data_IF_270564844536
#
_entry.id   IF_270564844536
#
_cell.length_a   1.000
_cell.length_b   1.000
_cell.length_c   1.000
_cell.angle_alpha   90.00
_cell.angle_beta   90.00
_cell.angle_gamma   90.00
#
_symmetry.space_group_name_H-M   'P 1'
#
loop_
_entity.id
_entity.type
_entity.pdbx_description
1 polymer ?
#
# COMPACT_ATOMS: atom_id res chain seq x y z
N UNK A 1 14.82 -12.64 -14.34
CA UNK A 1 14.43 -11.06 -13.89
C UNK A 1 13.04 -11.18 -14.33
N UNK A 2 11.69 -11.57 -15.37
CA UNK A 2 10.82 -11.93 -15.03
C UNK A 2 10.63 -12.78 -14.23
N UNK A 3 11.06 -14.00 -13.58
CA UNK A 3 10.11 -14.42 -12.30
C UNK A 3 10.22 -13.40 -11.09
N UNK A 4 11.38 -12.64 -11.08
CA UNK A 4 11.17 -11.47 -10.10
C UNK A 4 10.27 -10.22 -10.06
N UNK A 5 9.63 -10.33 -11.07
CA UNK A 5 8.79 -8.82 -11.77
C UNK A 5 7.18 -10.27 -11.66
N UNK A 6 7.02 -11.39 -11.63
CA UNK A 6 5.82 -11.66 -11.46
C UNK A 6 5.60 -12.19 -9.72
N UNK A 7 6.69 -12.24 -9.04
CA UNK A 7 6.94 -12.34 -7.67
C UNK A 7 6.18 -11.32 -6.74
N UNK A 8 6.99 -9.71 -7.61
CA UNK A 8 6.74 -9.12 -7.37
C UNK A 8 4.99 -8.39 -7.32
N UNK A 9 4.68 -8.92 -8.94
CA UNK A 9 3.37 -8.52 -9.23
C UNK A 9 2.13 -9.20 -7.79
N UNK A 10 2.63 -10.83 -7.77
CA UNK A 10 2.16 -11.58 -7.19
C UNK A 10 1.73 -10.62 -5.29
N UNK A 11 3.45 -10.31 -4.80
CA UNK A 11 2.88 -9.53 -3.34
C UNK A 11 2.28 -8.60 -3.91
N UNK A 12 2.40 -7.68 -4.62
CA UNK A 12 1.50 -6.71 -4.75
C UNK A 12 0.17 -6.79 -4.64
N UNK A 13 -0.45 -7.94 -5.33
CA UNK A 13 -2.09 -8.31 -5.30
C UNK A 13 -2.44 -8.29 -3.85
N UNK A 14 -1.45 -9.63 -3.26
CA UNK A 14 -1.90 -10.18 -2.09
C UNK A 14 -1.71 -8.75 -1.01
N UNK A 15 -0.93 -7.73 -1.06
CA UNK A 15 -1.02 -6.54 -0.16
C UNK A 15 -2.17 -5.83 -0.40
N UNK A 16 -2.45 -5.80 -1.59
CA UNK A 16 -3.61 -5.04 -2.16
C UNK A 16 -5.07 -5.81 -1.39
N UNK A 17 -5.16 -6.81 -1.69
CA UNK A 17 -6.54 -7.23 -1.03
C UNK A 17 -6.66 -7.23 0.31
N UNK A 18 -5.73 -7.16 1.57
CA UNK A 18 -5.25 -7.31 2.94
C UNK A 18 -5.71 -5.64 3.08
N UNK A 19 -5.25 -4.59 2.15
CA UNK A 19 -4.96 -3.34 1.96
C UNK A 19 -6.98 -3.07 2.35
N UNK A 20 -7.58 -3.58 1.00
CA UNK A 20 -8.97 -3.38 1.12
C UNK A 20 -9.70 -3.65 2.22
N UNK A 21 -9.34 -5.03 2.55
CA UNK A 21 -9.95 -5.85 4.01
C UNK A 21 -9.57 -4.83 4.76
N UNK A 22 -8.82 -3.97 5.37
CA UNK A 22 -8.67 -3.26 6.32
C UNK A 22 -9.18 -2.03 5.94
N UNK A 23 -9.22 -1.11 4.94
CA UNK A 23 -9.74 -0.33 4.51
C UNK A 23 -12.05 0.06 5.28
N UNK A 24 -11.88 -1.61 4.69
CA UNK A 24 -13.37 -2.23 4.71
C UNK A 24 -13.82 -2.41 6.18
N UNK A 25 -12.53 -3.15 7.06
CA UNK A 25 -13.25 -2.83 8.06
C UNK A 25 -13.13 -1.78 8.89
N UNK A 26 -12.18 -0.75 8.77
CA UNK A 26 -11.65 0.85 8.97
C UNK A 26 -13.44 1.69 8.69
N UNK A 27 -14.05 0.99 7.04
CA UNK A 27 -14.76 2.01 6.91
C UNK A 27 -14.38 3.02 6.20
N UNK A 28 -13.59 3.39 6.02
CA UNK A 28 -12.99 4.14 4.98
C UNK A 28 -12.52 3.83 3.82
N UNK A 29 -12.38 4.77 2.59
CA UNK A 29 -11.75 4.84 1.42
C UNK A 29 -9.95 4.64 1.26
N UNK A 30 -9.21 4.06 0.54
CA UNK A 30 -7.69 4.60 0.32
C UNK A 30 -7.98 6.03 0.86
N UNK A 31 -8.48 6.98 -0.29
CA UNK A 31 -8.76 8.62 -0.36
C UNK A 31 -9.11 8.99 1.08
N UNK A 32 -9.62 8.64 1.89
CA UNK A 32 -10.06 9.57 3.25
C UNK A 32 -8.51 9.03 4.37
N UNK A 33 -7.72 7.58 4.07
CA UNK A 33 -6.56 7.06 5.03
C UNK A 33 -5.69 8.39 4.50
N UNK A 34 -5.63 8.69 2.94
CA UNK A 34 -4.27 9.44 2.34
C UNK A 34 -4.55 10.81 3.06
N UNK A 35 -5.69 11.07 3.12
CA UNK A 35 -6.19 12.86 4.09
C UNK A 35 -5.91 12.59 5.10
N UNK A 36 -6.36 11.60 5.71
CA UNK A 36 -6.15 11.93 7.14
C UNK A 36 -4.53 11.88 7.64
N UNK A 37 -3.47 11.02 6.57
CA UNK A 37 -2.07 11.10 7.14
C UNK A 37 -1.60 12.15 6.61
N UNK A 38 -1.96 13.08 5.85
CA UNK A 38 -1.82 14.57 5.05
C UNK A 38 -2.15 15.44 6.45
N UNK A 39 -3.13 14.87 6.88
CA UNK A 39 -3.38 15.75 7.76
C UNK A 39 -4.38 17.14 7.80
N UNK A 40 -5.39 16.47 6.12
CA UNK A 40 -6.19 17.35 5.75
C UNK A 40 -7.56 16.79 5.72
N UNK A 41 -7.96 15.43 6.69
CA UNK A 41 -9.12 15.18 7.17
C UNK A 41 -8.81 14.87 8.79
N UNK A 42 -9.67 15.23 9.70
CA UNK A 42 -9.65 14.58 10.72
C UNK A 42 -9.70 13.19 11.11
N UNK A 43 -9.21 12.56 12.11
CA UNK A 43 -10.04 11.07 12.38
C UNK A 43 -10.69 10.68 12.64
N UNK A 44 -11.75 9.73 11.48
CA UNK A 44 -13.48 9.64 12.51
C UNK A 44 -13.59 9.34 13.48
N UNK A 45 -14.18 9.59 14.42
CA UNK A 45 -14.84 8.51 15.74
C UNK A 45 -14.66 7.26 16.08
N UNK A 46 -14.92 6.83 14.91
CA UNK A 46 -15.47 5.22 14.89
C UNK A 46 -13.45 4.84 14.50
N UNK A 47 -12.76 5.19 13.37
CA UNK A 47 -11.51 4.68 13.61
C UNK A 47 -10.53 4.50 14.80
N UNK A 48 -10.21 3.58 14.29
CA UNK A 48 -9.38 3.07 15.62
C UNK A 48 -7.42 2.94 15.01
N UNK A 49 -7.05 3.89 16.37
CA UNK A 49 -5.54 3.94 15.83
C UNK A 49 -4.32 2.91 15.26
N UNK A 50 -4.85 1.96 16.32
CA UNK A 50 -4.58 0.29 15.76
C UNK A 50 -4.72 -0.30 14.33
N UNK A 51 -5.85 0.09 13.66
CA UNK A 51 -6.48 -0.28 12.86
C UNK A 51 -5.69 0.35 12.13
N UNK A 52 -5.84 2.03 11.91
CA UNK A 52 -4.81 3.04 10.39
C UNK A 52 -3.18 3.03 10.13
N UNK A 53 -2.60 1.95 12.08
CA UNK A 53 -1.42 1.51 11.87
C UNK A 53 -0.78 0.27 11.16
N UNK A 54 -2.32 -0.36 11.32
CA UNK A 54 -2.27 -1.69 10.52
C UNK A 54 -2.38 -1.50 8.79
N UNK A 55 -3.08 -0.37 8.36
CA UNK A 55 -3.23 -0.35 7.22
C UNK A 55 -1.52 0.59 7.02
N UNK A 56 -1.25 1.42 7.62
CA UNK A 56 0.13 2.30 7.47
C UNK A 56 1.26 1.02 6.86
N UNK A 57 1.37 -0.13 7.70
CA UNK A 57 2.14 -1.32 7.54
C UNK A 57 2.13 -1.70 6.46
N UNK A 58 0.64 -2.01 5.57
CA UNK A 58 0.45 -2.70 4.48
C UNK A 58 0.88 -1.80 3.58
N UNK A 59 0.76 -0.33 3.49
CA UNK A 59 0.84 0.85 2.87
C UNK A 59 2.46 0.96 2.09
N UNK A 60 2.76 0.65 3.35
CA UNK A 60 4.23 0.83 3.55
C UNK A 60 5.00 -0.47 2.88
N UNK A 61 4.80 -1.43 2.90
CA UNK A 61 4.95 -2.59 2.07
C UNK A 61 4.42 -2.50 0.60
N UNK A 62 3.58 -2.17 0.48
CA UNK A 62 3.02 -1.69 -1.04
C UNK A 62 3.92 -1.11 -1.58
N UNK A 63 4.81 0.49 -1.42
CA UNK A 63 5.47 0.93 -1.18
C UNK A 63 6.94 0.70 -1.49
N UNK A 64 7.37 -0.35 -0.97
CA UNK A 64 8.28 -1.53 -1.03
C UNK A 64 8.35 -2.36 -2.24
N UNK A 65 7.87 -3.24 -2.66
CA UNK A 65 7.27 -3.67 -3.81
C UNK A 65 7.46 -3.10 -5.05
N UNK A 66 6.68 -1.75 -5.07
CA UNK A 66 6.56 -0.80 -6.24
C UNK A 66 7.59 -0.26 -6.55
N UNK A 67 8.38 0.60 -5.09
CA UNK A 67 10.15 0.88 -5.41
C UNK A 67 11.14 -0.38 -6.35
N UNK A 68 10.74 -2.02 -5.01
CA UNK A 68 11.55 -2.81 -5.81
C UNK A 68 11.37 -3.30 -7.89
N UNK A 69 10.42 -3.16 -8.27
CA UNK A 69 9.90 -3.25 -9.45
C UNK A 69 10.83 -1.96 -10.02
N UNK A 70 10.07 -0.68 -9.46
CA UNK A 70 11.46 0.21 -10.16
C UNK A 70 12.78 0.23 -10.28
N UNK A 71 13.42 -0.40 -9.40
CA UNK A 71 14.82 -0.99 -9.58
C UNK A 71 14.67 -1.84 -10.67
N UNK A 72 14.15 -3.05 -10.98
CA UNK A 72 14.24 -3.85 -11.77
C UNK A 72 14.32 -3.38 -13.14
N UNK A 73 13.37 -2.50 -13.15
CA UNK A 73 13.24 -1.66 -14.44
C UNK A 73 14.25 -0.63 -15.08
N UNK A 74 14.98 -0.25 -14.15
CA UNK A 74 16.34 0.46 -14.06
C UNK A 74 16.99 -0.21 -15.03
N UNK A 75 16.67 -1.43 -14.48
CA UNK A 75 18.46 -2.28 -14.75
C UNK A 75 18.46 -3.01 -16.62
N UNK A 76 16.99 -2.23 -16.98
CA UNK A 76 16.09 -2.27 -18.41
C UNK A 76 16.35 -1.47 -19.10
N UNK A 77 17.35 -0.15 -18.58
CA UNK A 77 17.45 0.65 -19.66
C UNK A 77 18.79 0.67 -20.45
N UNK A 78 19.16 0.65 -21.73
CA UNK A 78 19.72 0.43 -22.21
C UNK A 78 19.84 1.74 -23.17
N UNK A 79 21.83 2.59 -23.10
CA UNK A 79 22.13 3.97 -23.16
C UNK A 79 23.01 3.44 -25.15
#
# INVERSE_FOLDING_TARGET
MFEKIDEIFKNIEDIRDDINILLNIAKISLIDYIMIKRGSQDMPEHLSFDLLSQIDVEINNLKAQIDALNKLKRELLVF
#
